data_IF_396294605044
#
_entry.id   IF_396294605044
#
_cell.length_a   1.000
_cell.length_b   1.000
_cell.length_c   1.000
_cell.angle_alpha   90.00
_cell.angle_beta   90.00
_cell.angle_gamma   90.00
#
_symmetry.space_group_name_H-M   'P 1'
#
loop_
_entity.id
_entity.type
_entity.pdbx_description
1 polymer ?
#
# COMPACT_ATOMS: atom_id res chain seq x y z
N UNK A 1 -10.37 -7.36 -24.74
CA UNK A 1 -10.09 -6.41 -23.25
C UNK A 1 -8.58 -6.70 -23.25
N UNK A 2 -8.02 -5.57 -23.46
CA UNK A 2 -6.25 -5.61 -23.94
C UNK A 2 -5.59 -5.71 -22.77
N UNK A 3 -4.56 -6.64 -23.26
CA UNK A 3 -3.48 -6.82 -22.35
C UNK A 3 -2.76 -6.01 -21.22
N UNK A 4 -3.26 -4.50 -21.82
CA UNK A 4 -2.65 -3.23 -20.71
C UNK A 4 -3.27 -3.50 -19.62
N UNK A 5 -4.94 -3.79 -19.64
CA UNK A 5 -5.70 -4.30 -18.36
C UNK A 5 -5.08 -5.22 -17.21
N UNK A 6 -4.42 -6.60 -18.01
CA UNK A 6 -3.58 -7.56 -17.11
C UNK A 6 -3.09 -6.59 -15.98
N UNK A 7 -2.30 -5.87 -16.68
CA UNK A 7 -0.87 -5.47 -15.66
C UNK A 7 -1.11 -4.43 -14.38
N UNK A 8 -2.15 -4.26 -14.05
CA UNK A 8 -2.65 -3.10 -13.29
C UNK A 8 -3.63 -3.73 -12.09
N UNK A 9 -3.80 -4.81 -11.78
CA UNK A 9 -4.18 -5.67 -10.88
C UNK A 9 -3.30 -5.93 -10.12
N UNK A 10 -3.01 -5.50 -8.60
CA UNK A 10 -2.12 -5.55 -7.24
C UNK A 10 -2.59 -6.76 -7.12
N UNK A 11 -1.67 -7.66 -6.39
CA UNK A 11 -1.34 -9.02 -5.78
C UNK A 11 -2.10 -8.97 -4.51
N UNK A 12 -2.96 -10.36 -4.23
CA UNK A 12 -3.95 -10.15 -3.01
C UNK A 12 -3.39 -9.58 -1.73
N UNK A 13 -1.92 -9.59 -1.94
CA UNK A 13 -1.11 -8.99 -0.37
C UNK A 13 -1.24 -7.63 -0.82
N UNK A 14 -0.80 -7.31 -1.97
CA UNK A 14 -1.00 -5.54 -1.96
C UNK A 14 -2.26 -4.99 -1.80
N UNK A 15 -3.70 -5.83 -2.58
CA UNK A 15 -4.93 -5.35 -2.00
C UNK A 15 -5.07 -5.24 0.12
N UNK A 16 -4.58 -6.36 0.00
CA UNK A 16 -4.44 -6.64 1.67
C UNK A 16 -3.50 -5.29 2.50
N UNK A 17 -2.75 -5.00 2.26
CA UNK A 17 -2.20 -3.42 2.54
C UNK A 17 -3.05 -2.41 2.19
N UNK A 18 -2.99 -2.01 0.97
CA UNK A 18 -4.14 -1.17 0.28
C UNK A 18 -5.51 -0.64 1.13
N UNK A 19 -6.48 -2.17 1.12
CA UNK A 19 -7.39 -2.16 2.52
C UNK A 19 -7.11 -1.57 3.79
N UNK A 20 -5.65 -1.66 4.19
CA UNK A 20 -5.46 -1.06 5.54
C UNK A 20 -5.27 0.64 5.95
N UNK A 21 -4.62 0.75 4.36
CA UNK A 21 -3.92 1.88 3.81
C UNK A 21 -5.46 2.87 3.86
N UNK A 22 -6.75 1.97 3.48
CA UNK A 22 -8.15 2.99 3.37
C UNK A 22 -8.43 3.27 4.74
N UNK A 23 -8.49 1.81 5.20
CA UNK A 23 -9.54 1.90 6.34
C UNK A 23 -8.68 2.87 7.59
N UNK A 24 -7.06 2.90 7.77
CA UNK A 24 -6.43 4.07 8.72
C UNK A 24 -7.00 5.33 7.98
N UNK A 25 -6.90 6.08 6.64
CA UNK A 25 -7.29 6.83 6.30
C UNK A 25 -8.99 7.04 6.76
N UNK A 26 -9.53 6.19 6.24
CA UNK A 26 -10.86 6.94 6.82
C UNK A 26 -11.15 6.88 8.20
N UNK A 27 -10.38 6.32 8.77
CA UNK A 27 -10.88 6.30 10.35
C UNK A 27 -10.14 7.74 11.17
N UNK A 28 -8.60 7.70 10.79
CA UNK A 28 -7.68 8.96 11.20
C UNK A 28 -7.98 10.16 10.89
N UNK A 29 -7.95 10.04 8.88
CA UNK A 29 -7.94 10.75 8.10
C UNK A 29 -6.30 11.76 7.78
N UNK A 30 -5.32 10.69 8.08
CA UNK A 30 -3.96 10.83 7.88
C UNK A 30 -2.89 9.63 6.76
N UNK A 31 -1.95 10.35 6.23
CA UNK A 31 -1.28 8.34 5.57
C UNK A 31 -0.75 8.45 6.50
N UNK A 32 -1.22 6.76 6.55
CA UNK A 32 -0.25 5.83 7.39
C UNK A 32 1.03 4.87 6.73
N UNK A 33 2.06 5.12 7.34
CA UNK A 33 3.44 4.56 6.77
C UNK A 33 4.04 3.36 7.04
N UNK A 34 4.70 2.51 6.05
CA UNK A 34 5.01 1.76 5.90
C UNK A 34 5.46 0.70 7.82
N UNK A 35 6.37 1.40 8.18
CA UNK A 35 6.62 1.52 9.73
C UNK A 35 5.23 0.59 10.87
N UNK A 36 4.47 2.20 10.39
CA UNK A 36 2.72 1.54 11.33
C UNK A 36 2.28 0.19 10.90
N UNK A 37 2.05 0.16 9.24
CA UNK A 37 1.53 -0.71 8.83
C UNK A 37 2.11 -2.48 9.37
N UNK A 38 3.97 -2.12 9.18
CA UNK A 38 4.38 -3.40 9.97
C UNK A 38 4.42 -4.00 11.24
N UNK A 39 3.79 -2.80 11.84
CA UNK A 39 2.98 -3.37 13.65
C UNK A 39 1.75 -4.23 13.24
N UNK A 40 1.31 -4.46 12.49
CA UNK A 40 -0.31 -4.79 12.62
C UNK A 40 0.25 -6.52 12.04
N UNK A 41 -0.33 -7.46 13.26
CA UNK A 41 0.31 -8.83 13.07
C UNK A 41 -0.49 -9.38 12.04
N UNK A 42 -1.18 -8.62 10.90
CA UNK A 42 -1.84 -9.09 10.13
C UNK A 42 -0.90 -9.36 8.79
N UNK A 43 0.21 -9.00 8.47
CA UNK A 43 1.14 -8.63 7.46
C UNK A 43 2.27 -9.15 7.51
N UNK A 44 2.60 -9.83 8.79
CA UNK A 44 3.81 -10.52 8.99
C UNK A 44 5.08 -10.49 8.39
N UNK A 45 5.06 -8.82 7.98
CA UNK A 45 6.22 -8.00 6.87
C UNK A 45 6.76 -6.98 7.60
N UNK A 46 8.22 -7.15 7.41
CA UNK A 46 8.97 -6.20 7.34
C UNK A 46 8.45 -4.57 6.75
N UNK A 47 8.45 -3.28 7.47
CA UNK A 47 8.27 -2.46 6.79
C UNK A 47 9.17 -1.90 5.57
N UNK A 48 10.32 -2.80 5.69
CA UNK A 48 10.99 -2.37 3.84
C UNK A 48 10.35 -2.92 3.08
N UNK A 49 9.82 -4.28 3.27
CA UNK A 49 8.72 -5.05 2.31
C UNK A 49 7.22 -4.47 1.64
N UNK A 50 6.85 -3.78 2.97
CA UNK A 50 5.98 -2.97 2.91
C UNK A 50 5.77 -1.94 1.47
N UNK A 51 6.75 -1.41 2.68
CA UNK A 51 7.18 0.43 1.36
C UNK A 51 7.60 -0.62 0.05
N UNK A 52 8.31 -1.79 -0.63
CA UNK A 52 8.49 -1.93 -1.64
C UNK A 52 6.56 -2.10 -2.62
N UNK A 53 5.86 -2.91 -1.80
CA UNK A 53 4.41 -3.06 -1.80
C UNK A 53 3.59 -1.65 -2.27
N UNK A 54 4.03 -0.95 -1.48
CA UNK A 54 3.19 0.49 -1.65
C UNK A 54 3.85 1.50 -2.81
N UNK A 55 5.30 1.01 -3.01
CA UNK A 55 5.42 1.61 -3.96
C UNK A 55 4.87 0.69 -5.56
N UNK A 56 4.75 0.05 -5.36
CA UNK A 56 3.88 -0.64 -6.81
C UNK A 56 2.53 -0.24 -6.92
N UNK A 57 2.11 -0.02 -5.43
CA UNK A 57 0.47 0.42 -5.23
C UNK A 57 0.60 2.12 -5.88
N UNK A 58 2.08 2.61 -5.94
CA UNK A 58 1.74 4.37 -6.70
C UNK A 58 1.82 4.08 -7.86
N UNK A 59 3.23 3.29 -8.34
CA UNK A 59 3.18 2.90 -9.79
C UNK A 59 1.92 2.76 -10.37
N UNK A 60 1.14 1.82 -10.02
CA UNK A 60 -0.06 1.25 -10.43
C UNK A 60 -1.15 2.19 -10.52
N UNK A 61 -0.98 3.44 -9.42
CA UNK A 61 -1.98 4.48 -9.19
C UNK A 61 -2.88 4.15 -8.49
N UNK A 62 -2.84 3.73 -7.46
CA UNK A 62 -4.17 3.18 -6.38
C UNK A 62 -3.95 4.33 -5.03
N UNK A 63 -2.52 4.71 -4.82
CA UNK A 63 -2.22 5.11 -4.00
C UNK A 63 -0.99 6.34 -3.88
N UNK A 64 -1.07 8.10 -3.78
CA UNK A 64 0.08 8.39 -3.63
C UNK A 64 0.55 8.74 -2.56
N UNK A 65 1.78 9.06 -2.56
CA UNK A 65 2.83 9.32 -1.27
C UNK A 65 2.62 11.15 -1.57
N UNK A 66 2.31 11.90 -0.27
CA UNK A 66 2.82 13.20 -0.13
C UNK A 66 3.94 13.43 -0.38
N UNK A 67 4.71 12.15 0.34
CA UNK A 67 6.38 12.66 0.24
C UNK A 67 7.05 11.24 -0.19
N UNK A 68 8.05 11.28 -0.72
CA UNK A 68 8.75 9.76 -0.61
C UNK A 68 9.37 9.31 0.37
N UNK A 69 9.60 10.56 0.79
CA UNK A 69 10.52 10.39 2.54
C UNK A 69 9.58 9.57 3.76
N UNK A 70 8.53 10.10 3.95
CA UNK A 70 7.41 10.11 5.25
C UNK A 70 7.55 8.67 5.47
N UNK A 71 7.82 7.78 4.29
CA UNK A 71 6.72 6.56 4.02
C UNK A 71 5.40 6.27 3.92
#
# INVERSE_FOLDING_TARGET
MTEEMKNKTPSDRAKQILSAIIDNYIEEGIPIGSKKLSTYNRFNLSSATIRNVMSDLEDLGFIASPHTSAG
#
